data_IF_552135140701
#
_entry.id   IF_552135140701
#
_cell.length_a   1.000
_cell.length_b   1.000
_cell.length_c   1.000
_cell.angle_alpha   90.00
_cell.angle_beta   90.00
_cell.angle_gamma   90.00
#
_symmetry.space_group_name_H-M   'P 1'
#
loop_
_entity.id
_entity.type
_entity.pdbx_description
1 polymer ?
#
# COMPACT_ATOMS: atom_id res chain seq x y z
N UNK A 1 -17.73 -0.27 -11.89
CA UNK A 1 -16.34 -1.01 -11.31
C UNK A 1 -15.69 -0.43 -9.86
N UNK A 2 -14.85 -0.91 -9.28
CA UNK A 2 -14.38 -0.28 -8.24
C UNK A 2 -13.17 -0.46 -8.70
N UNK A 3 -12.32 0.72 -8.73
CA UNK A 3 -11.03 0.53 -9.25
C UNK A 3 -10.18 0.60 -7.89
N UNK A 4 -8.81 -0.26 -7.93
CA UNK A 4 -8.17 -0.37 -6.67
C UNK A 4 -6.63 -0.19 -7.10
N UNK A 5 -6.08 0.76 -6.26
CA UNK A 5 -4.76 0.91 -5.85
C UNK A 5 -3.76 0.25 -4.92
N UNK A 6 -3.53 -1.10 -5.46
CA UNK A 6 -2.53 -1.64 -4.71
C UNK A 6 -1.04 -1.22 -4.51
N UNK A 7 -0.90 -1.00 -3.39
CA UNK A 7 -0.09 -0.34 -2.61
C UNK A 7 1.29 -1.22 -1.86
N UNK A 8 2.06 -1.53 -2.60
CA UNK A 8 2.86 -2.14 -1.81
C UNK A 8 4.37 -1.51 -0.89
N UNK A 9 4.57 -2.07 0.18
CA UNK A 9 5.09 -1.55 0.83
C UNK A 9 7.00 -1.95 1.22
N UNK A 10 7.79 -1.45 0.62
CA UNK A 10 9.24 -1.61 0.18
C UNK A 10 9.77 -1.69 1.68
N UNK A 11 11.22 -2.63 1.65
CA UNK A 11 11.30 -3.67 0.48
C UNK A 11 10.74 -5.07 1.20
N UNK A 12 10.45 -5.46 2.06
CA UNK A 12 9.66 -7.21 2.76
C UNK A 12 8.81 -7.54 1.85
N UNK A 13 7.49 -6.63 1.67
CA UNK A 13 6.39 -6.73 0.95
C UNK A 13 6.33 -7.02 -0.43
N UNK A 14 7.21 -6.96 -1.15
CA UNK A 14 7.39 -7.31 -2.09
C UNK A 14 7.14 -8.35 -3.36
N UNK A 15 7.73 -9.53 -2.32
CA UNK A 15 7.28 -11.07 -2.69
C UNK A 15 5.66 -11.35 -2.24
N UNK A 16 5.37 -11.16 -1.29
CA UNK A 16 4.16 -11.30 -0.52
C UNK A 16 3.09 -10.16 -1.95
N UNK A 17 3.61 -9.41 -2.24
CA UNK A 17 2.62 -8.57 -3.14
C UNK A 17 2.45 -8.94 -4.80
N UNK A 18 3.69 -9.48 -4.92
CA UNK A 18 3.84 -10.07 -6.47
C UNK A 18 2.93 -11.27 -6.32
N UNK A 19 3.10 -12.24 -5.58
CA UNK A 19 1.95 -13.41 -5.45
C UNK A 19 0.56 -13.04 -5.05
N UNK A 20 0.31 -12.33 -4.24
CA UNK A 20 -0.82 -11.49 -4.28
C UNK A 20 -1.78 -11.10 -5.67
N UNK A 21 -1.00 -10.53 -6.22
CA UNK A 21 -1.41 -9.61 -7.61
C UNK A 21 -1.83 -10.83 -8.57
N UNK A 22 -0.46 -11.69 -8.50
CA UNK A 22 -1.23 -12.94 -9.76
C UNK A 22 -2.48 -13.87 -9.04
N UNK A 23 -2.59 -13.74 -8.30
CA UNK A 23 -3.72 -14.24 -7.56
C UNK A 23 -4.92 -13.32 -7.94
N UNK A 24 -5.24 -12.43 -7.90
CA UNK A 24 -5.67 -11.38 -8.17
C UNK A 24 -6.08 -11.11 -9.54
N UNK A 25 -4.81 -11.16 -10.34
CA UNK A 25 -5.11 -11.31 -11.81
C UNK A 25 -5.76 -12.60 -12.75
N UNK A 26 -5.48 -13.60 -11.77
CA UNK A 26 -5.92 -15.04 -12.12
C UNK A 26 -7.46 -15.05 -11.78
N UNK A 27 -7.91 -14.55 -10.65
CA UNK A 27 -9.42 -14.43 -10.55
C UNK A 27 -10.13 -13.59 -11.49
N UNK A 28 -9.76 -12.53 -12.05
CA UNK A 28 -10.09 -11.01 -12.87
C UNK A 28 -10.02 -12.19 -14.11
N UNK A 29 -9.29 -13.20 -14.68
CA UNK A 29 -9.26 -13.30 -16.21
C UNK A 29 -10.63 -14.68 -16.17
N UNK A 30 -10.97 -15.09 -14.80
CA UNK A 30 -11.99 -16.54 -14.75
C UNK A 30 -13.23 -16.21 -14.24
N UNK A 31 -14.07 -14.40 -14.25
CA UNK A 31 -14.62 -14.52 -13.43
C UNK A 31 -15.39 -12.98 -13.92
N UNK A 32 -16.73 -13.23 -14.35
CA UNK A 32 -18.00 -12.14 -15.10
C UNK A 32 -17.29 -10.96 -14.31
N UNK A 33 -16.86 -10.65 -13.64
CA UNK A 33 -16.85 -9.16 -12.71
C UNK A 33 -15.13 -9.45 -12.89
N UNK A 34 -14.52 -8.13 -13.61
CA UNK A 34 -13.29 -7.99 -13.55
C UNK A 34 -13.11 -6.53 -12.86
N UNK A 35 -11.65 -6.83 -11.80
CA UNK A 35 -11.57 -5.23 -11.17
C UNK A 35 -10.15 -4.93 -11.76
N UNK A 36 -10.32 -3.16 -12.28
CA UNK A 36 -8.92 -2.62 -12.84
C UNK A 36 -8.50 -2.41 -11.26
N UNK A 37 -6.92 -2.80 -11.74
CA UNK A 37 -6.10 -2.67 -10.65
C UNK A 37 -4.98 -1.80 -11.33
N UNK A 38 -4.26 -0.67 -10.29
CA UNK A 38 -3.09 -0.08 -10.34
C UNK A 38 -1.97 -0.58 -9.61
N UNK A 39 -0.72 -0.46 -9.99
CA UNK A 39 0.11 -1.28 -8.98
C UNK A 39 0.78 0.48 -8.44
N UNK A 40 1.51 0.64 -6.94
CA UNK A 40 2.37 1.59 -6.99
C UNK A 40 2.90 0.63 -5.78
N UNK A 41 4.02 1.68 -5.10
CA UNK A 41 5.42 1.38 -4.52
C UNK A 41 6.02 2.05 -3.55
N UNK A 42 5.34 2.43 -2.16
CA UNK A 42 5.97 3.21 -1.56
C UNK A 42 7.16 2.57 -0.53
N UNK A 43 8.31 3.41 0.13
CA UNK A 43 9.41 2.85 1.10
C UNK A 43 8.80 4.01 2.56
N UNK A 44 8.52 2.79 3.45
CA UNK A 44 8.50 3.77 4.89
C UNK A 44 9.97 3.39 5.57
N UNK A 45 10.28 4.58 5.58
CA UNK A 45 11.23 4.13 6.70
C UNK A 45 11.30 5.34 8.18
N UNK A 46 10.80 4.21 9.08
CA UNK A 46 11.32 4.62 10.48
C UNK A 46 12.80 5.48 11.04
N UNK A 47 12.36 7.09 10.82
CA UNK A 47 13.94 7.30 11.86
C UNK A 47 14.16 6.49 13.34
N UNK A 48 15.18 5.93 12.97
CA UNK A 48 15.73 5.37 14.42
C UNK A 48 17.58 5.22 14.50
N UNK A 49 17.96 6.03 15.08
CA UNK A 49 19.33 5.81 15.19
C UNK A 49 18.16 5.14 16.90
N UNK A 50 18.45 4.42 17.14
CA UNK A 50 18.35 3.39 18.50
C UNK A 50 17.04 3.52 19.27
N UNK A 51 16.54 4.77 18.99
CA UNK A 51 15.35 5.08 19.53
C UNK A 51 14.25 5.49 18.66
N UNK A 52 12.49 4.81 19.14
CA UNK A 52 11.69 4.68 18.63
C UNK A 52 10.94 6.24 18.48
N UNK A 53 11.31 7.09 17.44
CA UNK A 53 10.11 8.25 17.35
C UNK A 53 9.14 7.77 15.79
N UNK A 54 7.99 8.41 16.96
CA UNK A 54 6.46 8.31 16.07
C UNK A 54 6.47 8.83 14.59
N UNK A 55 7.90 9.43 14.05
CA UNK A 55 8.14 9.97 12.64
C UNK A 55 8.65 9.00 11.70
N UNK A 56 7.70 8.66 11.12
CA UNK A 56 7.74 7.80 9.53
C UNK A 56 7.69 8.16 8.88
N UNK A 57 8.72 8.37 7.62
CA UNK A 57 9.05 8.94 6.44
C UNK A 57 8.49 8.09 5.18
N UNK A 58 7.57 8.50 4.39
CA UNK A 58 7.31 8.22 3.10
C UNK A 58 8.20 8.26 1.89
N UNK A 59 8.51 7.46 0.89
CA UNK A 59 9.60 7.63 0.20
C UNK A 59 8.78 7.13 -1.33
N UNK A 60 8.99 7.51 -1.92
CA UNK A 60 8.65 6.82 -3.28
C UNK A 60 6.73 7.27 -3.29
N UNK A 61 6.30 5.94 -4.51
CA UNK A 61 4.80 6.20 -4.68
C UNK A 61 5.00 7.41 -6.07
N UNK A 62 4.07 7.25 -6.67
CA UNK A 62 3.58 8.21 -8.14
C UNK A 62 2.79 9.50 -6.52
N UNK A 63 2.62 10.90 -7.34
CA UNK A 63 2.12 11.50 -6.13
C UNK A 63 1.10 11.22 -5.30
N UNK A 64 1.26 11.03 -4.09
CA UNK A 64 0.04 10.52 -3.51
C UNK A 64 -1.27 10.96 -3.10
N UNK A 65 -1.02 12.52 -3.96
CA UNK A 65 -2.49 12.73 -4.52
C UNK A 65 -3.34 12.02 -5.03
N UNK A 66 -2.90 11.29 -6.44
CA UNK A 66 -3.46 10.37 -7.14
C UNK A 66 -4.32 9.20 -6.55
N UNK A 67 -4.48 9.13 -5.21
CA UNK A 67 -5.00 8.54 -4.03
C UNK A 67 -6.89 8.63 -3.64
N UNK A 68 -6.67 10.11 -4.14
CA UNK A 68 -8.07 10.74 -4.05
C UNK A 68 -9.05 10.30 -4.73
N UNK A 69 -10.21 9.73 -3.67
CA UNK A 69 -11.50 8.78 -4.24
C UNK A 69 -10.93 7.46 -4.84
N UNK A 70 -9.87 6.68 -4.66
CA UNK A 70 -9.40 5.44 -5.29
C UNK A 70 -9.64 4.26 -3.54
N UNK A 71 -9.97 3.54 -4.00
CA UNK A 71 -9.89 1.82 -3.08
C UNK A 71 -8.28 1.74 -3.14
N UNK A 72 -7.76 1.92 -1.72
CA UNK A 72 -6.13 1.54 -1.36
C UNK A 72 -6.24 0.25 -0.73
N UNK A 73 -5.30 -0.95 -1.67
CA UNK A 73 -4.93 -2.05 -1.20
C UNK A 73 -3.42 -2.02 -0.68
N UNK A 74 -3.45 -1.62 0.55
CA UNK A 74 -1.98 -1.61 1.45
C UNK A 74 -1.64 -2.99 1.71
N UNK A 75 -0.45 -3.31 1.31
CA UNK A 75 0.23 -4.73 1.48
C UNK A 75 1.90 -4.08 1.90
N UNK A 76 1.53 -4.85 3.14
CA UNK A 76 3.09 -5.22 4.04
C UNK A 76 3.60 -6.04 4.03
N UNK A 77 4.59 -6.89 4.51
CA UNK A 77 5.10 -8.27 4.55
C UNK A 77 4.58 -8.51 6.36
N UNK A 78 5.28 -7.65 7.38
CA UNK A 78 4.65 -8.24 8.88
C UNK A 78 4.08 -6.77 9.19
N UNK A 79 3.19 -7.15 10.24
CA UNK A 79 2.45 -6.18 11.18
C UNK A 79 2.84 -6.36 12.36
N UNK A 80 4.37 -5.75 13.37
CA UNK A 80 4.50 -6.36 14.66
C UNK A 80 3.57 -5.45 15.79
N UNK A 81 4.07 -4.08 15.68
CA UNK A 81 3.32 -3.52 16.89
C UNK A 81 2.16 -2.37 16.37
N UNK A 82 2.16 -2.41 14.91
CA UNK A 82 1.21 -1.73 14.46
C UNK A 82 1.47 -0.09 13.94
N UNK A 83 2.46 0.48 14.81
CA UNK A 83 2.86 2.08 14.27
C UNK A 83 3.38 2.22 12.86
N UNK A 84 4.05 1.87 12.49
CA UNK A 84 4.19 2.00 10.89
C UNK A 84 2.77 1.99 10.01
N UNK A 85 1.98 0.81 10.36
CA UNK A 85 1.04 1.60 9.68
C UNK A 85 -0.40 2.61 9.98
N UNK A 86 -0.21 2.59 11.84
CA UNK A 86 -0.83 3.84 12.36
C UNK A 86 -0.33 4.78 11.25
N UNK A 87 0.92 5.10 11.17
CA UNK A 87 1.28 6.52 10.58
C UNK A 87 1.43 6.33 9.29
N UNK A 88 0.84 4.99 8.54
CA UNK A 88 0.97 5.56 7.31
C UNK A 88 -0.20 5.71 6.70
N UNK A 89 -1.48 4.99 7.20
CA UNK A 89 -2.86 5.17 7.51
C UNK A 89 -3.08 6.68 7.95
N UNK A 90 -2.52 7.27 9.00
CA UNK A 90 -2.51 8.66 8.64
C UNK A 90 -2.64 9.74 7.74
N UNK A 91 -1.13 9.45 6.97
CA UNK A 91 -0.68 9.93 6.07
C UNK A 91 -1.35 10.08 4.49
N UNK A 92 -1.87 8.67 4.39
CA UNK A 92 -2.66 8.30 3.00
C UNK A 92 -4.16 8.48 3.37
N UNK A 93 -4.70 8.95 4.58
CA UNK A 93 -6.17 9.40 5.14
C UNK A 93 -6.01 11.12 4.35
N UNK A 94 -5.18 11.93 4.82
CA UNK A 94 -4.79 13.05 4.13
C UNK A 94 -4.68 13.49 2.76
N UNK A 95 -5.08 12.11 1.83
CA UNK A 95 -5.02 12.32 0.50
C UNK A 95 -6.49 11.69 0.11
N UNK A 96 -7.14 11.95 0.99
CA UNK A 96 -8.76 11.38 0.35
C UNK A 96 -9.43 10.24 0.13
N UNK A 97 -8.70 9.19 0.06
CA UNK A 97 -8.84 7.59 -0.23
C UNK A 97 -10.29 7.51 0.08
N UNK A 98 -11.51 6.82 -1.18
CA UNK A 98 -12.42 6.09 -0.76
C UNK A 98 -12.42 5.47 0.40
#
# INVERSE_FOLDING_TARGET
GHHIVALCVLKGGYKFFADLLDYIKSLNQNSDKSVPLTVDFIRVKSYCNDKSTNNVKVIGGDELSNLSGKNVLIVEDIVETGRTMETLLSLLSECNPK
#
